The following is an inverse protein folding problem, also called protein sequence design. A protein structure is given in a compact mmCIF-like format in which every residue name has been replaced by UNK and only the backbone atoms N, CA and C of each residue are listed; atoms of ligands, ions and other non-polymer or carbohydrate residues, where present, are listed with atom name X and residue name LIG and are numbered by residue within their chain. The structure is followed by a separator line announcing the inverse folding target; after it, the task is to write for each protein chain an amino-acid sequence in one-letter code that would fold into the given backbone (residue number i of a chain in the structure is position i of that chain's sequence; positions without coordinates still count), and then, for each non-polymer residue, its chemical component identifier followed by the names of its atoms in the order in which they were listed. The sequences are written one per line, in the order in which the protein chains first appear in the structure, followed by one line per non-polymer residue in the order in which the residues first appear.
data_IF_479759256404
#
_entry.id   IF_479759256404
#
_cell.length_a   1.000
_cell.length_b   1.000
_cell.length_c   1.000
_cell.angle_alpha   90.00
_cell.angle_beta   90.00
_cell.angle_gamma   90.00
#
_symmetry.space_group_name_H-M   'P 1'
#
loop_
_entity.id
_entity.type
_entity.pdbx_description
1 polymer ?
#
# COMPACT_ATOMS: atom_id res chain seq x y z
N UNK A 1 10.17 -15.79 -12.40
CA UNK A 1 10.58 -16.76 -11.98
C UNK A 1 11.30 -17.84 -12.81
N UNK A 2 12.31 -18.50 -11.95
CA UNK A 2 13.76 -19.62 -12.72
C UNK A 2 12.69 -20.85 -13.39
N UNK A 3 13.25 -21.49 -14.62
CA UNK A 3 12.76 -21.73 -15.57
C UNK A 3 13.16 -23.61 -15.24
N UNK A 4 11.89 -24.57 -14.81
CA UNK A 4 12.27 -26.02 -15.01
C UNK A 4 12.19 -26.63 -16.17
N UNK A 5 12.26 -26.48 -16.93
CA UNK A 5 12.43 -27.59 -18.26
C UNK A 5 11.10 -28.15 -18.36
N UNK A 6 9.94 -27.99 -17.73
CA UNK A 6 9.18 -29.10 -17.29
C UNK A 6 8.14 -28.08 -17.31
N UNK A 7 7.22 -28.50 -19.32
CA UNK A 7 6.23 -27.17 -19.92
C UNK A 7 5.43 -27.20 -18.81
N UNK A 8 4.62 -27.89 -18.06
CA UNK A 8 2.92 -28.14 -17.56
C UNK A 8 3.54 -27.24 -16.49
N UNK A 9 4.23 -27.17 -15.80
CA UNK A 9 4.51 -26.51 -13.97
C UNK A 9 5.33 -25.30 -14.74
N UNK A 10 6.24 -24.74 -15.44
CA UNK A 10 6.67 -23.67 -16.26
C UNK A 10 5.21 -22.69 -16.82
N UNK A 11 4.59 -23.19 -17.21
CA UNK A 11 3.10 -22.61 -17.28
C UNK A 11 2.09 -22.26 -16.02
N UNK A 12 2.44 -22.64 -15.18
CA UNK A 12 1.79 -22.77 -14.27
C UNK A 12 2.72 -21.11 -13.47
N UNK A 13 3.89 -21.30 -12.95
CA UNK A 13 4.72 -20.50 -13.02
C UNK A 13 4.63 -18.96 -13.51
N UNK A 14 4.44 -19.04 -14.98
CA UNK A 14 4.31 -17.45 -15.80
C UNK A 14 2.94 -17.12 -15.42
N UNK A 15 1.81 -17.72 -15.37
CA UNK A 15 0.77 -17.10 -14.32
C UNK A 15 1.12 -16.09 -13.44
N UNK A 16 1.60 -16.67 -12.59
CA UNK A 16 2.13 -15.56 -11.30
C UNK A 16 2.73 -14.26 -11.34
N UNK A 17 3.66 -14.38 -12.86
CA UNK A 17 4.44 -13.12 -13.25
C UNK A 17 3.57 -11.96 -13.00
N UNK A 18 2.39 -12.11 -13.94
CA UNK A 18 1.81 -10.62 -13.68
C UNK A 18 0.87 -10.19 -12.07
N UNK A 19 0.48 -11.31 -11.17
CA UNK A 19 0.09 -10.66 -9.53
C UNK A 19 1.33 -10.27 -8.93
N UNK A 20 2.41 -11.19 -9.40
CA UNK A 20 3.82 -10.74 -8.91
C UNK A 20 4.19 -9.10 -8.90
N UNK A 21 3.90 -8.85 -10.12
CA UNK A 21 4.13 -7.62 -10.63
C UNK A 21 3.14 -6.33 -10.11
N UNK A 22 1.60 -6.44 -10.24
CA UNK A 22 0.63 -6.00 -9.70
C UNK A 22 1.02 -6.01 -7.77
N UNK A 23 1.60 -7.21 -7.43
CA UNK A 23 1.50 -6.92 -5.80
C UNK A 23 2.80 -5.91 -5.81
N UNK A 24 3.95 -5.84 -6.38
CA UNK A 24 5.33 -5.30 -6.09
C UNK A 24 4.77 -3.55 -6.18
N UNK A 25 4.11 -3.22 -7.72
CA UNK A 25 3.41 -1.82 -8.15
C UNK A 25 2.71 -1.12 -7.00
N UNK A 26 1.98 -2.42 -6.26
CA UNK A 26 0.85 -1.92 -5.25
C UNK A 26 1.45 -1.34 -4.08
N UNK A 27 2.77 -1.79 -3.59
CA UNK A 27 3.55 -1.76 -2.54
C UNK A 27 4.32 -0.53 -2.62
N UNK A 28 5.12 -0.32 -3.44
CA UNK A 28 5.59 0.90 -4.29
C UNK A 28 5.44 2.26 -4.26
N UNK A 29 3.63 1.85 -4.96
CA UNK A 29 3.45 3.24 -4.89
C UNK A 29 2.78 3.84 -3.47
N UNK A 30 2.57 2.89 -2.91
CA UNK A 30 1.75 3.59 -1.22
C UNK A 30 2.87 4.39 -1.15
N UNK A 31 4.22 3.61 -0.52
CA UNK A 31 5.54 3.39 -0.18
C UNK A 31 5.85 5.17 -0.35
N UNK A 32 6.22 5.04 -1.64
CA UNK A 32 6.50 6.20 -1.85
C UNK A 32 5.83 7.49 -2.16
N UNK A 33 4.39 7.52 -2.01
CA UNK A 33 3.47 8.26 -2.02
C UNK A 33 3.34 8.90 -0.28
N UNK A 34 3.74 7.70 0.43
CA UNK A 34 3.99 7.84 2.36
C UNK A 34 5.12 8.60 2.44
N UNK A 35 6.67 8.39 1.32
CA UNK A 35 7.28 9.09 1.53
C UNK A 35 7.41 10.32 1.22
N UNK A 36 7.15 10.49 -0.12
CA UNK A 36 6.88 11.85 -0.67
C UNK A 36 5.99 12.98 0.28
N UNK A 37 4.81 12.84 0.69
CA UNK A 37 3.93 13.38 2.26
C UNK A 37 5.21 14.02 2.92
N UNK A 38 5.81 12.47 3.56
CA UNK A 38 6.77 12.98 4.72
C UNK A 38 7.71 14.07 4.45
N UNK A 39 8.39 13.91 3.57
CA UNK A 39 9.47 14.89 3.17
C UNK A 39 8.65 16.22 2.96
N UNK A 40 7.38 16.42 2.34
CA UNK A 40 6.98 17.54 2.29
C UNK A 40 6.50 18.18 3.66
N UNK A 41 6.28 17.48 4.61
CA UNK A 41 6.17 17.95 5.67
C UNK A 41 7.30 18.23 6.87
N UNK A 42 8.85 18.03 5.85
CA UNK A 42 10.40 18.39 6.39
C UNK A 42 10.10 17.94 7.46
N UNK A 43 9.84 16.33 7.93
CA UNK A 43 10.39 15.32 9.04
C UNK A 43 11.18 14.16 8.39
N UNK A 44 12.03 13.86 9.47
CA UNK A 44 13.44 12.85 9.46
C UNK A 44 12.51 11.52 8.20
N UNK A 45 12.88 10.41 7.79
CA UNK A 45 12.33 9.36 7.12
C UNK A 45 11.52 8.61 8.22
N UNK A 46 12.06 8.17 9.10
CA UNK A 46 11.78 7.62 10.16
C UNK A 46 10.59 8.14 10.67
N UNK A 47 10.03 9.22 10.54
CA UNK A 47 9.12 9.71 11.29
C UNK A 47 7.64 9.01 11.05
N UNK A 48 6.80 9.14 11.58
CA UNK A 48 5.30 8.39 11.78
C UNK A 48 4.47 9.55 11.01
N UNK A 49 3.27 8.95 10.78
CA UNK A 49 1.96 9.79 10.29
C UNK A 49 1.30 10.95 11.35
N UNK A 50 1.20 10.55 12.36
CA UNK A 50 0.83 10.98 13.54
C UNK A 50 1.57 12.34 13.99
N UNK A 51 3.32 12.42 13.76
CA UNK A 51 4.02 13.55 13.56
C UNK A 51 3.91 14.14 12.30
N UNK A 52 3.60 13.84 11.34
CA UNK A 52 3.33 14.58 10.41
C UNK A 52 2.19 15.21 9.91
N UNK A 53 0.62 14.83 10.39
CA UNK A 53 -0.24 15.57 10.77
C UNK A 53 0.23 16.59 11.83
N UNK A 54 0.40 16.21 12.79
CA UNK A 54 1.04 17.42 13.94
C UNK A 54 1.72 18.48 13.21
N UNK A 55 2.72 18.18 12.66
CA UNK A 55 3.60 18.91 12.18
C UNK A 55 3.10 20.16 10.66
N UNK A 56 2.01 19.41 10.08
CA UNK A 56 1.47 19.95 9.18
C UNK A 56 -0.07 21.00 9.52
N UNK A 57 -0.43 20.37 11.12
CA UNK A 57 -1.57 20.78 11.42
C UNK A 57 -1.30 22.71 12.05
N UNK A 58 -0.45 22.57 12.59
CA UNK A 58 0.25 24.01 12.53
C UNK A 58 0.55 25.27 12.23
N UNK A 59 0.46 24.25 10.93
CA UNK A 59 1.09 25.50 9.60
C UNK A 59 -0.64 25.94 8.57
N UNK A 60 -1.57 24.78 8.68
CA UNK A 60 -3.38 24.93 8.32
C UNK A 60 -3.67 25.34 9.03
N UNK A 61 -3.49 25.77 10.48
CA UNK A 61 -4.46 26.47 11.53
C UNK A 61 -3.65 28.26 11.24
N UNK A 62 -4.03 29.27 11.20
CA UNK A 62 -3.87 30.37 11.28
C UNK A 62 -4.05 31.26 12.50
N UNK A 63 -3.09 32.13 12.86
CA UNK A 63 -2.89 32.84 13.95
C UNK A 63 -4.51 33.35 14.54
N UNK A 64 -5.31 33.76 13.72
CA UNK A 64 -6.48 33.79 14.03
C UNK A 64 -7.40 32.39 14.42
N UNK A 65 -6.88 31.64 14.57
CA UNK A 65 -7.72 30.47 15.14
C UNK A 65 -8.95 30.04 13.89
N UNK A 66 -8.31 30.52 12.75
CA UNK A 66 -9.23 30.26 11.52
C UNK A 66 -8.68 29.17 10.95
N UNK A 67 -9.26 27.72 11.08
CA UNK A 67 -8.56 26.56 10.00
C UNK A 67 -8.81 26.77 8.80
N UNK A 68 -7.47 26.46 8.09
CA UNK A 68 -7.51 26.59 6.46
C UNK A 68 -8.30 25.40 5.65
N UNK A 69 -8.21 23.99 6.27
CA UNK A 69 -8.14 22.71 6.04
C UNK A 69 -9.08 22.03 6.82
N UNK A 70 -10.15 21.42 6.62
CA UNK A 70 -10.90 20.66 7.54
C UNK A 70 -10.40 19.01 7.13
N UNK A 71 -10.33 17.85 8.21
CA UNK A 71 -10.31 16.96 7.54
C UNK A 71 -11.69 15.89 7.91
N UNK A 72 -12.00 15.42 6.85
CA UNK A 72 -13.06 14.95 6.82
C UNK A 72 -13.13 13.49 7.19
N UNK A 73 -13.19 13.01 8.35
CA UNK A 73 -13.05 11.52 9.18
C UNK A 73 -14.32 10.38 8.72
N UNK A 74 -15.33 10.97 8.30
CA UNK A 74 -16.88 10.25 8.04
C UNK A 74 -16.32 8.81 7.39
N UNK A 75 -15.81 9.07 6.69
CA UNK A 75 -15.69 7.73 5.23
C UNK A 75 -13.61 7.06 5.45
N UNK A 76 -13.86 6.24 5.35
CA UNK A 76 -13.13 5.14 5.56
C UNK A 76 -11.51 5.71 4.84
N UNK A 77 -11.77 6.61 4.03
CA UNK A 77 -10.45 7.33 3.75
C UNK A 77 -10.27 8.85 3.99
N UNK A 78 -9.39 9.62 5.25
CA UNK A 78 -9.76 10.77 5.58
C UNK A 78 -9.35 11.68 4.09
N UNK A 79 -10.36 12.51 3.68
CA UNK A 79 -10.21 13.93 2.62
C UNK A 79 -9.94 14.85 3.46
N UNK A 80 -9.23 15.62 2.66
CA UNK A 80 -8.92 16.87 3.03
C UNK A 80 -10.16 18.52 2.12
N UNK A 81 -10.70 19.04 3.02
CA UNK A 81 -11.58 19.62 2.41
C UNK A 81 -11.04 21.34 2.91
N UNK A 82 -10.85 22.49 1.63
CA UNK A 82 -10.06 23.80 1.80
C UNK A 82 -11.63 23.97 2.80
N UNK A 83 -10.85 24.97 2.91
CA UNK A 83 -11.68 25.94 4.10
C UNK A 83 -12.00 27.88 3.44
N UNK A 84 -10.40 27.91 3.02
CA UNK A 84 -10.47 29.52 1.95
C UNK A 84 -9.19 29.15 0.87
N UNK A 85 -8.52 30.30 1.20
CA UNK A 85 -7.45 30.45 -0.24
C UNK A 85 -6.14 30.08 0.76
N UNK A 86 -5.50 28.81 0.42
CA UNK A 86 -4.38 28.24 0.67
C UNK A 86 -3.18 28.43 0.01
N UNK A 87 -1.97 29.28 0.90
CA UNK A 87 -0.86 29.20 0.42
C UNK A 87 -0.39 28.23 -1.07
N UNK A 88 0.82 28.22 -1.45
CA UNK A 88 1.11 27.02 -2.95
C UNK A 88 1.80 26.48 -2.45
N UNK A 89 2.38 26.67 -1.11
CA UNK A 89 3.53 25.39 -0.67
C UNK A 89 2.13 24.69 0.60
N UNK A 90 1.30 24.89 1.07
CA UNK A 90 0.38 24.05 1.37
C UNK A 90 -0.35 23.34 0.65
N UNK A 91 -0.91 24.17 -0.08
CA UNK A 91 -1.26 23.14 -1.86
C UNK A 91 -0.38 21.62 -1.82
N UNK A 92 0.29 22.26 -1.83
CA UNK A 92 1.53 20.84 -2.39
C UNK A 92 1.09 20.11 -1.34
N UNK A 93 1.19 19.91 -0.06
CA UNK A 93 1.63 19.25 0.98
C UNK A 93 -0.08 18.55 1.10
N UNK A 94 -1.32 18.98 0.54
CA UNK A 94 -2.34 18.50 0.45
C UNK A 94 -2.60 17.86 -0.30
N UNK A 95 -2.18 18.23 -1.58
CA UNK A 95 -1.92 17.38 -2.98
C UNK A 95 -1.28 15.84 -2.27
N UNK A 96 0.25 16.02 -2.37
CA UNK A 96 0.47 15.15 -1.72
C UNK A 96 0.20 13.91 -0.61
N UNK A 97 -1.07 15.11 0.58
CA UNK A 97 -1.90 14.02 1.35
C UNK A 97 -2.75 13.24 0.41
N UNK A 98 -3.51 13.67 -0.12
CA UNK A 98 -4.49 13.48 -1.18
C UNK A 98 -4.25 12.08 -1.97
N UNK A 99 -3.10 11.99 -2.83
CA UNK A 99 -2.41 11.23 -3.13
C UNK A 99 -1.84 10.10 -2.85
N UNK A 100 -1.03 10.06 -1.15
CA UNK A 100 -0.83 9.00 -0.18
C UNK A 100 -2.89 8.12 0.15
N UNK A 101 -3.68 9.23 0.80
CA UNK A 101 -4.51 8.66 0.50
C UNK A 101 -5.35 7.84 -0.74
N UNK A 102 -5.14 8.34 -1.21
CA UNK A 102 -5.69 7.38 -3.07
C UNK A 102 -4.57 6.05 -2.75
N UNK A 103 -3.48 5.94 -3.15
CA UNK A 103 -2.81 5.03 -3.42
C UNK A 103 -2.52 3.91 -1.66
N UNK A 104 -3.05 4.44 -0.70
CA UNK A 104 -3.62 3.50 0.26
C UNK A 104 -4.85 2.57 0.25
N UNK A 105 -5.66 4.05 -0.92
CA UNK A 105 -6.97 2.97 -0.97
C UNK A 105 -6.81 2.14 -1.99
N UNK A 106 -5.65 1.83 -3.21
CA UNK A 106 -6.03 1.27 -4.16
C UNK A 106 -4.86 0.16 -4.09
N UNK A 107 -4.17 0.18 -2.88
CA UNK A 107 -3.73 -1.11 -2.03
C UNK A 107 -4.92 -1.29 -1.16
N UNK A 108 -4.94 -0.88 -0.66
CA UNK A 108 -6.05 -1.83 0.24
C UNK A 108 -7.16 -3.00 -0.61
N UNK A 109 -7.58 -1.95 -1.36
CA UNK A 109 -9.32 -2.58 -2.31
C UNK A 109 -8.60 -4.05 -3.33
N UNK A 110 -7.58 -3.49 -3.81
CA UNK A 110 -6.71 -4.60 -4.81
C UNK A 110 -6.14 -5.77 -3.87
N UNK A 111 -5.34 -4.95 -2.96
CA UNK A 111 -4.42 -6.31 -1.85
C UNK A 111 -5.19 -7.69 -2.12
N UNK A 112 -6.20 -8.42 -1.49
CA UNK A 112 -6.71 -9.60 -1.65
C UNK A 112 -6.72 -9.64 -2.55
N UNK A 113 -7.70 -9.33 -3.88
CA UNK A 113 -8.00 -10.01 -5.24
C UNK A 113 -6.29 -10.53 -5.70
N UNK A 114 -5.07 -9.37 -5.42
CA UNK A 114 -3.78 -9.91 -5.85
C UNK A 114 -3.00 -10.86 -4.79
N UNK A 115 -3.63 -10.88 -3.98
CA UNK A 115 -2.88 -11.93 -3.33
C UNK A 115 -3.46 -13.71 -3.31
N UNK A 116 -4.73 -13.27 -4.05
CA UNK A 116 -5.61 -14.70 -3.80
C UNK A 116 -5.02 -15.09 -5.32
N UNK A 117 -4.61 -14.68 -5.96
CA UNK A 117 -4.20 -14.74 -7.53
C UNK A 117 -2.57 -15.60 -7.30
N UNK A 118 -1.90 -15.04 -6.32
CA UNK A 118 -0.66 -15.33 -6.11
C UNK A 118 -0.86 -16.60 -5.27
N UNK A 119 -1.75 -17.12 -4.66
CA UNK A 119 -2.08 -18.20 -3.64
C UNK A 119 -2.27 -19.18 -4.72
N UNK A 120 -3.16 -18.86 -5.32
CA UNK A 120 -4.12 -20.14 -6.04
C UNK A 120 -2.93 -20.61 -7.77
N UNK A 121 -1.70 -19.57 -7.86
CA UNK A 121 -1.02 -19.93 -8.85
C UNK A 121 0.25 -21.24 -7.80
N UNK A 122 0.49 -20.85 -6.58
CA UNK A 122 1.27 -21.52 -5.70
C UNK A 122 0.02 -22.96 -5.34
N UNK A 123 -1.06 -23.00 -5.02
CA UNK A 123 -1.63 -24.36 -4.89
C UNK A 123 -1.57 -25.13 -5.75
N UNK A 124 -1.62 -24.06 -7.14
CA UNK A 124 -1.46 -25.32 -8.56
C UNK A 124 -0.17 -25.71 -8.82
N UNK A 125 0.72 -24.98 -8.04
CA UNK A 125 1.87 -25.62 -8.66
C UNK A 125 2.22 -26.86 -7.43
N UNK A 126 2.06 -26.81 -6.50
CA UNK A 126 2.27 -27.77 -4.88
C UNK A 126 1.67 -29.23 -5.48
N UNK A 127 0.24 -28.97 -6.22
CA UNK A 127 -0.27 -30.36 -7.05
C UNK A 127 0.86 -31.46 -7.68
N UNK A 128 1.81 -30.57 -7.81
CA UNK A 128 3.05 -30.93 -9.28
C UNK A 128 4.42 -31.50 -7.88
N UNK A 129 3.85 -31.36 -6.47
CA UNK A 129 5.39 -30.94 -6.13
C UNK A 129 5.81 -32.67 -5.45
N UNK A 130 4.96 -33.57 -5.59
CA UNK A 130 5.21 -35.03 -4.62
C UNK A 130 5.58 -35.77 -6.04
N UNK A 131 4.95 -35.64 -7.55
CA UNK A 131 5.53 -36.20 -8.04
C UNK A 131 6.59 -35.43 -9.36
N UNK A 132 7.19 -34.61 -9.00
CA UNK A 132 8.00 -33.44 -9.44
C UNK A 132 8.98 -34.37 -10.48
N UNK A 133 9.41 -35.56 -9.59
CA UNK A 133 11.15 -35.83 -9.91
C UNK A 133 10.64 -36.68 -11.19
N UNK A 134 9.14 -37.51 -11.23
CA UNK A 134 8.69 -38.51 -12.21
C UNK A 134 8.31 -37.66 -13.01
N UNK A 135 7.38 -36.34 -13.05
CA UNK A 135 7.06 -35.35 -14.28
C UNK A 135 8.45 -35.16 -14.85
N UNK A 136 9.54 -34.86 -14.19
CA UNK A 136 11.08 -34.30 -14.98
C UNK A 136 11.62 -35.61 -15.88
N UNK A 137 11.38 -36.87 -14.79
CA UNK A 137 11.82 -37.52 -15.78
C UNK A 137 11.43 -38.34 -17.21
N UNK A 138 10.09 -37.90 -16.83
CA UNK A 138 8.88 -38.26 -18.56
C UNK A 138 9.25 -37.47 -19.13
N UNK A 139 9.49 -36.39 -18.91
CA UNK A 139 9.93 -35.42 -20.43
C UNK A 139 11.25 -35.61 -20.76
N UNK A 140 12.49 -36.14 -20.38
CA UNK A 140 13.62 -36.57 -20.58
C UNK A 140 15.30 -36.00 -20.04
N UNK A 141 14.27 -35.17 -18.71
CA UNK A 141 15.19 -34.82 -18.10
C UNK A 141 16.39 -35.86 -17.16
N UNK A 142 17.37 -35.54 -17.18
CA UNK A 142 18.20 -36.43 -16.54
C UNK A 142 18.76 -36.04 -15.09
N UNK A 143 19.10 -36.60 -14.34
CA UNK A 143 19.54 -36.63 -12.87
C UNK A 143 20.21 -35.01 -12.39
N UNK A 144 20.96 -34.35 -13.03
CA UNK A 144 21.78 -33.54 -12.76
C UNK A 144 20.72 -32.26 -13.00
N UNK A 145 19.26 -32.33 -14.14
CA UNK A 145 18.69 -31.18 -14.40
C UNK A 145 17.41 -31.75 -13.97
N UNK A 146 17.20 -32.57 -13.38
CA UNK A 146 16.31 -33.20 -12.50
C UNK A 146 16.27 -32.27 -11.00
N UNK A 147 17.19 -32.72 -10.63
CA UNK A 147 17.54 -32.04 -9.47
C UNK A 147 17.83 -30.29 -9.39
N UNK A 148 18.38 -29.88 -10.42
CA UNK A 148 18.45 -28.36 -10.35
C UNK A 148 16.31 -28.10 -10.66
N UNK A 149 15.78 -28.85 -11.56
CA UNK A 149 14.23 -28.47 -11.52
C UNK A 149 13.71 -28.27 -10.21
N UNK A 150 14.03 -29.09 -9.07
CA UNK A 150 13.60 -29.70 -7.95
C UNK A 150 14.05 -28.23 -6.79
N UNK A 151 15.39 -27.58 -7.59
CA UNK A 151 15.98 -26.50 -6.91
C UNK A 151 14.69 -24.96 -7.58
N UNK A 152 15.04 -24.93 -8.72
CA UNK A 152 13.69 -23.93 -9.26
C UNK A 152 12.71 -23.90 -8.47
N UNK A 153 12.12 -25.11 -8.75
CA UNK A 153 10.93 -25.51 -8.19
C UNK A 153 10.40 -24.72 -6.68
N UNK A 154 11.42 -24.84 -5.88
CA UNK A 154 11.65 -24.76 -4.48
C UNK A 154 11.60 -23.40 -4.23
N UNK A 155 12.87 -22.84 -5.08
CA UNK A 155 13.20 -20.80 -5.23
C UNK A 155 11.30 -20.34 -5.76
N UNK A 156 11.00 -21.13 -6.65
CA UNK A 156 10.02 -20.03 -7.31
C UNK A 156 8.80 -20.25 -6.04
N UNK A 157 8.13 -21.50 -5.59
CA UNK A 157 7.43 -21.69 -4.09
C UNK A 157 7.63 -20.48 -2.97
N UNK A 158 9.24 -20.53 -2.88
CA UNK A 158 9.60 -19.46 -1.55
C UNK A 158 9.60 -17.75 -2.30
N UNK A 159 9.53 -17.83 -3.74
CA UNK A 159 9.12 -16.28 -3.75
C UNK A 159 7.28 -16.14 -3.99
N UNK A 160 6.95 -17.23 -4.04
CA UNK A 160 5.40 -16.46 -4.18
C UNK A 160 4.98 -16.01 -2.50
N UNK A 161 5.15 -17.21 -1.72
CA UNK A 161 5.31 -16.88 -0.61
C UNK A 161 5.46 -15.85 -0.02
N UNK A 162 6.66 -15.07 -0.25
CA UNK A 162 7.58 -13.89 0.05
C UNK A 162 6.68 -12.56 -0.57
N UNK A 163 6.27 -12.98 -2.08
CA UNK A 163 5.48 -11.30 -2.38
C UNK A 163 4.02 -11.62 -1.69
N UNK A 164 3.56 -12.76 -1.14
CA UNK A 164 2.14 -12.49 -0.63
C UNK A 164 2.36 -12.31 0.73
N UNK A 165 3.08 -12.66 1.35
CA UNK A 165 3.43 -11.96 3.02
C UNK A 165 3.72 -10.43 2.72
N UNK A 166 4.72 -10.08 1.98
CA UNK A 166 5.21 -8.82 2.03
C UNK A 166 3.54 -7.87 1.12
N UNK A 167 3.00 -8.22 0.24
CA UNK A 167 1.33 -7.65 0.30
C UNK A 167 0.70 -7.35 1.35
N UNK A 168 0.56 -8.54 2.18
CA UNK A 168 -0.20 -8.79 3.74
C UNK A 168 0.18 -7.81 4.57
N UNK A 169 1.32 -7.73 4.64
CA UNK A 169 2.35 -6.86 5.57
C UNK A 169 1.93 -5.02 4.86
N UNK A 170 2.18 -5.07 3.75
CA UNK A 170 1.45 -3.40 3.27
C UNK A 170 0.59 -2.75 3.23
N UNK A 171 -0.39 -4.28 3.24
CA UNK A 171 -1.88 -3.52 3.52
C UNK A 171 -2.07 -3.52 4.84
N UNK A 172 -1.67 -4.40 5.60
CA UNK A 172 -1.72 -3.82 7.28
C UNK A 172 -1.21 -2.61 8.04
N UNK A 173 -0.07 -2.13 6.91
CA UNK A 173 0.95 -1.08 7.73
C UNK A 173 -0.19 0.39 7.00
N UNK A 174 -0.59 -0.16 5.65
CA UNK A 174 -1.61 0.91 4.84
C UNK A 174 -2.67 1.60 6.29
N UNK A 175 -3.30 0.19 6.77
CA UNK A 175 -4.52 0.51 7.36
C UNK A 175 -3.94 0.75 8.58
N UNK A 176 -2.80 0.61 8.97
CA UNK A 176 -2.39 1.48 10.14
C UNK A 176 -1.94 2.80 10.14
N UNK A 177 -1.82 3.14 8.92
CA UNK A 177 -0.97 4.48 8.45
C UNK A 177 -2.57 5.28 8.27
N UNK A 178 -3.42 4.78 8.27
CA UNK A 178 -5.42 5.56 7.99
C UNK A 178 -5.48 5.52 9.33
N UNK A 179 -5.18 5.16 10.33
CA UNK A 179 -5.61 5.05 12.16
C UNK A 179 -4.90 6.12 12.47
N UNK A 180 -3.37 6.11 12.54
CA UNK A 180 -2.68 7.12 12.98
C UNK A 180 -3.09 8.51 12.28
N UNK A 181 -3.54 8.80 10.81
CA UNK A 181 -3.94 9.72 10.10
C UNK A 181 -5.25 10.33 11.23
N UNK A 182 -6.35 9.79 11.39
CA UNK A 182 -7.64 9.89 11.70
C UNK A 182 -7.18 10.42 13.25
N UNK A 183 -6.25 9.43 14.48
CA UNK A 183 -6.17 10.18 15.61
C UNK A 183 -5.36 11.38 15.38
N UNK A 184 -4.24 11.45 15.02
CA UNK A 184 -3.61 12.35 14.79
C UNK A 184 -5.08 14.06 14.30
N UNK A 185 -5.47 13.84 13.59
CA UNK A 185 -6.55 14.67 13.56
C UNK A 185 -7.33 15.01 14.33
N UNK A 186 -7.77 13.95 15.23
CA UNK A 186 -9.49 14.19 15.93
C UNK A 186 -7.99 15.22 17.19
N UNK A 187 -6.89 14.64 17.68
CA UNK A 187 -6.16 15.48 18.81
C UNK A 187 -5.51 16.41 17.82
N UNK A 188 -5.33 17.15 16.77
CA UNK A 188 -5.19 18.49 16.24
C UNK A 188 -6.21 19.45 16.32
N UNK A 189 -7.47 18.46 16.19
CA UNK A 189 -8.77 19.24 16.47
C UNK A 189 -8.85 19.57 14.59
N UNK A 190 -8.37 19.11 13.74
CA UNK A 190 -8.95 19.25 12.31
C UNK A 190 -9.69 18.90 11.11
N UNK A 191 -10.76 17.95 12.64
CA UNK A 191 -11.97 17.05 12.14
C UNK A 191 -13.07 18.17 12.55
N UNK A 192 -13.05 19.16 12.87
CA UNK A 192 -14.62 20.33 12.94
C UNK A 192 -14.24 21.24 12.31
N UNK A 193 -15.14 21.59 11.62
CA UNK A 193 -15.44 22.73 10.69
C UNK A 193 -16.13 23.89 11.51
N UNK A 194 -15.14 25.15 11.55
CA UNK A 194 -15.86 26.05 12.19
C UNK A 194 -17.19 26.54 12.35
N UNK A 195 -17.97 26.22 13.58
CA UNK A 195 -19.15 27.06 13.15
C UNK A 195 -19.10 28.37 12.48
N UNK A 196 -19.61 29.04 11.32
CA UNK A 196 -19.89 30.42 10.97
C UNK A 196 -20.33 30.79 11.92
N UNK A 197 -19.85 31.81 12.19
CA UNK A 197 -20.52 32.62 13.31
C UNK A 197 -21.49 32.68 13.74
N UNK A 198 -22.16 32.84 14.96
CA UNK A 198 -23.90 33.58 14.91
C UNK A 198 -23.40 35.02 15.22
N UNK A 199 -23.47 35.61 14.54
CA UNK A 199 -23.37 36.95 14.41
C UNK A 199 -25.02 37.45 13.67
N UNK A 200 -25.20 37.20 14.58
CA UNK A 200 -27.16 37.97 14.45
C UNK A 200 -28.16 38.65 15.84
N UNK A 201 -27.76 40.14 15.46
CA UNK A 201 -28.15 41.28 15.80
C UNK A 201 -28.78 41.69 17.25
N UNK A 202 -27.75 42.60 17.37
CA UNK A 202 -28.27 43.95 17.91
C UNK A 202 -29.25 44.56 17.53
N UNK A 203 -30.60 44.69 18.01
CA UNK A 203 -30.85 46.55 18.61
C UNK A 203 -30.16 46.44 20.52
#
# INVERSE_FOLDING_TARGET
MRTLWIKSIDEVFKNALQPIRDATDLRENMQNAVVSFKELCGLAPVANLIQCIVAVSSRLVKSDNTTLVVVNLNDQYPTMELQGIVPEVLKKIITAYEMMINMIKILTENADTVYEKIVQCQKAAMEFHENLQSIGAKEGLKERKLQKAVESFTWNITILKGQADLLKYAKNEALENLKQIHDAAVSCGLNKPIPANVESSKP
#
